data_IF_602194698757
#
_entry.id   IF_602194698757
#
_cell.length_a   1.000
_cell.length_b   1.000
_cell.length_c   1.000
_cell.angle_alpha   90.00
_cell.angle_beta   90.00
_cell.angle_gamma   90.00
#
_symmetry.space_group_name_H-M   'P 1'
#
loop_
_entity.id
_entity.type
_entity.pdbx_description
1 polymer ?
#
# COMPACT_ATOMS: atom_id res chain seq x y z
N UNK A 1 -7.65 -9.88 2.48
CA UNK A 1 -8.20 -9.38 1.74
C UNK A 1 -9.53 -9.57 1.16
N UNK A 2 -10.21 -8.28 1.30
CA UNK A 2 -11.25 -8.22 0.83
C UNK A 2 -11.95 -7.73 -0.53
N UNK A 3 -12.94 -8.64 -1.41
CA UNK A 3 -12.99 -8.37 -3.00
C UNK A 3 -14.85 -7.74 -2.60
N UNK A 4 -14.35 -6.34 -3.90
CA UNK A 4 -15.93 -5.73 -3.59
C UNK A 4 -15.82 -5.34 -5.07
N UNK A 5 -17.00 -5.17 -5.80
CA UNK A 5 -17.79 -4.78 -7.06
C UNK A 5 -18.05 -3.65 -7.37
N UNK A 6 -17.86 -2.85 -7.77
CA UNK A 6 -18.23 -1.49 -7.81
C UNK A 6 -19.48 -1.66 -9.02
N UNK A 7 -20.57 -0.42 -9.04
CA UNK A 7 -21.18 -0.23 -10.34
C UNK A 7 -21.57 0.35 -11.17
N UNK A 8 -20.33 1.50 -10.85
CA UNK A 8 -19.73 2.08 -11.97
C UNK A 8 -18.69 1.85 -12.89
N UNK A 9 -19.16 2.62 -13.80
CA UNK A 9 -17.73 1.90 -14.97
C UNK A 9 -16.64 2.92 -14.89
N UNK A 10 -16.34 3.53 -14.30
CA UNK A 10 -15.26 4.97 -14.59
C UNK A 10 -15.36 5.32 -12.83
N UNK A 11 -13.77 5.54 -12.91
CA UNK A 11 -13.59 6.26 -11.36
C UNK A 11 -13.56 7.97 -11.97
N UNK A 12 -14.10 8.88 -11.15
CA UNK A 12 -14.29 10.06 -11.18
C UNK A 12 -13.09 10.41 -10.42
N UNK A 13 -11.62 10.86 -10.48
CA UNK A 13 -10.69 11.68 -9.75
C UNK A 13 -10.44 12.93 -9.83
N UNK A 14 -11.01 13.73 -10.80
CA UNK A 14 -11.28 14.80 -10.93
C UNK A 14 -11.50 15.48 -9.68
N UNK A 15 -10.83 17.23 -9.20
CA UNK A 15 -11.00 17.50 -8.25
C UNK A 15 -12.48 18.18 -7.98
N UNK A 16 -12.54 18.08 -9.23
CA UNK A 16 -14.33 19.19 -8.99
C UNK A 16 -15.49 17.84 -9.24
N UNK A 17 -14.94 16.91 -8.59
CA UNK A 17 -16.47 15.76 -8.92
C UNK A 17 -16.15 14.74 -7.40
N UNK A 18 -17.47 14.48 -6.39
CA UNK A 18 -17.03 13.42 -5.51
C UNK A 18 -16.41 12.06 -6.27
N UNK A 19 -15.73 11.17 -5.74
CA UNK A 19 -14.91 10.22 -5.86
C UNK A 19 -16.05 9.00 -5.75
N UNK A 20 -16.22 8.32 -6.97
CA UNK A 20 -16.78 7.48 -7.44
C UNK A 20 -17.00 6.73 -6.22
N UNK A 21 -16.06 6.07 -5.68
CA UNK A 21 -15.42 4.91 -4.64
C UNK A 21 -16.33 5.09 -3.35
N UNK A 22 -16.58 6.75 -3.20
CA UNK A 22 -16.95 7.55 -1.97
C UNK A 22 -18.43 7.25 -2.78
N UNK A 23 -19.51 7.82 -3.41
CA UNK A 23 -20.48 7.67 -3.76
C UNK A 23 -21.09 6.45 -3.71
N UNK A 24 -20.15 5.52 -4.01
CA UNK A 24 -20.55 3.77 -4.17
C UNK A 24 -20.57 3.16 -2.83
N UNK A 25 -20.15 4.00 -1.64
CA UNK A 25 -19.77 3.24 -0.56
C UNK A 25 -18.69 2.42 -0.19
N UNK A 26 -17.90 2.23 -1.14
CA UNK A 26 -17.10 1.01 -1.32
C UNK A 26 -16.61 0.73 0.31
N UNK A 27 -16.67 -0.89 0.53
CA UNK A 27 -16.44 -1.46 1.73
C UNK A 27 -17.03 -0.55 2.92
N UNK A 28 -18.23 0.08 2.48
CA UNK A 28 -18.87 0.68 4.10
C UNK A 28 -18.58 1.85 4.13
N UNK A 29 -17.26 2.46 3.40
CA UNK A 29 -16.74 3.37 3.41
C UNK A 29 -17.28 4.66 2.54
N UNK A 30 -17.25 6.08 2.77
CA UNK A 30 -16.88 7.07 2.09
C UNK A 30 -16.43 8.30 2.32
N UNK A 31 -15.38 8.34 2.73
CA UNK A 31 -14.29 9.21 3.23
C UNK A 31 -12.83 8.92 2.78
N UNK A 32 -12.91 8.09 1.45
CA UNK A 32 -11.37 7.56 0.64
C UNK A 32 -11.07 8.76 0.41
N UNK A 33 -10.12 9.01 0.41
CA UNK A 33 -9.09 9.95 -0.49
C UNK A 33 -8.23 9.23 -1.46
N UNK A 34 -8.58 9.97 -2.70
CA UNK A 34 -6.89 9.24 -3.55
C UNK A 34 -5.62 9.50 -3.56
N UNK A 35 -4.92 8.72 -3.65
CA UNK A 35 -3.39 8.74 -3.34
C UNK A 35 -2.51 9.11 -4.31
N UNK A 36 -2.83 7.74 -5.67
CA UNK A 36 -2.36 8.11 -6.30
C UNK A 36 -2.53 6.46 -7.97
N UNK A 37 -1.38 6.46 -8.84
CA UNK A 37 -1.52 5.07 -9.44
C UNK A 37 -0.42 4.44 -9.61
N UNK A 38 -0.79 2.64 -9.35
CA UNK A 38 0.31 1.83 -9.52
C UNK A 38 1.59 2.47 -10.91
N UNK A 39 2.61 2.78 -10.73
CA UNK A 39 3.51 2.71 -12.11
C UNK A 39 3.51 4.45 -12.42
N UNK A 40 2.82 5.36 -12.48
CA UNK A 40 2.77 6.47 -12.70
C UNK A 40 3.23 7.54 -12.16
N UNK A 41 3.14 7.39 -10.17
CA UNK A 41 3.99 8.53 -9.39
C UNK A 41 5.20 7.90 -8.25
N UNK A 42 5.85 8.79 -8.19
CA UNK A 42 7.14 8.17 -7.10
C UNK A 42 6.54 7.66 -5.76
N UNK A 43 7.14 6.28 -5.29
CA UNK A 43 6.35 5.53 -4.19
C UNK A 43 5.59 4.64 -4.72
N UNK A 44 4.40 4.52 -5.23
CA UNK A 44 3.61 3.53 -5.92
C UNK A 44 3.90 2.67 -7.04
N UNK A 45 4.98 2.04 -6.87
CA UNK A 45 5.71 1.29 -7.77
C UNK A 45 4.66 -0.42 -8.29
N UNK A 46 4.91 -0.55 -9.28
CA UNK A 46 4.77 -1.98 -9.61
C UNK A 46 3.70 -1.89 -11.23
N UNK A 47 3.41 -2.98 -11.57
CA UNK A 47 3.05 -2.84 -13.41
C UNK A 47 1.93 -2.52 -13.39
N UNK A 48 2.06 -1.35 -14.17
CA UNK A 48 1.26 -0.17 -14.31
C UNK A 48 -0.09 -0.91 -15.21
N UNK A 49 -0.29 -1.88 -15.98
CA UNK A 49 -1.13 -2.20 -17.02
C UNK A 49 -0.70 -3.69 -17.49
N UNK A 50 -1.69 -4.56 -17.86
CA UNK A 50 -1.60 -6.09 -18.69
C UNK A 50 -2.74 -6.84 -17.89
N UNK A 51 -2.36 -8.30 -17.72
CA UNK A 51 -3.36 -9.02 -17.68
C UNK A 51 -2.85 -9.56 -15.63
N UNK A 52 -2.07 -9.39 -15.59
CA UNK A 52 -1.32 -9.43 -14.13
C UNK A 52 -0.05 -8.57 -14.43
N UNK A 53 0.37 -8.55 -12.80
CA UNK A 53 1.37 -7.89 -12.39
C UNK A 53 1.86 -7.93 -10.62
N UNK A 54 2.35 -6.76 -10.81
CA UNK A 54 3.00 -6.61 -9.17
C UNK A 54 2.14 -4.78 -8.68
N UNK A 55 2.25 -4.96 -7.47
CA UNK A 55 2.13 -3.39 -6.58
C UNK A 55 2.83 -3.87 -5.59
N UNK A 56 3.35 -2.06 -5.06
CA UNK A 56 4.10 -1.87 -3.86
C UNK A 56 3.94 -0.43 -3.31
N UNK A 57 3.82 -0.44 -2.19
CA UNK A 57 3.33 1.08 -1.42
C UNK A 57 4.35 1.32 -0.34
N UNK A 58 4.88 0.45 -0.30
CA UNK A 58 6.15 0.21 1.02
C UNK A 58 6.66 1.39 1.30
N UNK A 59 7.17 2.51 -0.05
CA UNK A 59 7.18 3.74 0.69
C UNK A 59 7.17 4.84 0.37
N UNK A 60 5.38 4.86 0.61
CA UNK A 60 4.62 5.55 0.51
C UNK A 60 3.21 5.54 1.94
N UNK A 61 3.38 4.17 2.40
CA UNK A 61 2.66 3.84 3.74
C UNK A 61 2.63 4.44 4.82
N UNK A 62 1.89 5.35 5.40
CA UNK A 62 2.17 6.13 6.40
C UNK A 62 1.70 5.22 7.40
N UNK A 63 2.17 5.24 8.14
CA UNK A 63 1.34 4.89 9.89
C UNK A 63 0.01 5.16 10.20
N UNK A 64 -0.11 6.71 9.47
CA UNK A 64 -1.80 7.28 9.98
C UNK A 64 -2.53 6.46 8.90
N UNK A 65 -2.20 5.43 7.66
CA UNK A 65 -3.20 5.62 7.01
C UNK A 65 -4.02 3.91 7.73
N UNK A 66 -5.32 3.82 7.20
CA UNK A 66 -5.91 3.12 8.50
C UNK A 66 -6.21 1.87 7.50
N UNK A 67 -6.85 2.46 6.53
CA UNK A 67 -7.23 1.16 5.59
C UNK A 67 -6.59 1.57 4.39
N UNK A 68 -6.30 0.90 3.19
CA UNK A 68 -5.94 1.51 1.96
C UNK A 68 -6.70 0.18 1.06
N UNK A 69 -7.35 0.74 -0.23
CA UNK A 69 -8.38 0.49 -1.25
C UNK A 69 -7.02 0.41 -2.56
N UNK A 70 -7.23 -0.83 -3.78
CA UNK A 70 -6.63 -0.75 -4.70
C UNK A 70 -7.75 -1.13 -5.67
N UNK A 71 -8.26 -0.25 -6.61
CA UNK A 71 -9.45 -0.35 -7.64
C UNK A 71 -8.23 -0.07 -9.28
N UNK A 72 -9.12 -1.21 -9.27
CA UNK A 72 -8.64 -2.19 -10.71
C UNK A 72 -9.40 -1.43 -11.82
N UNK A 73 -9.17 -1.22 -13.03
CA UNK A 73 -10.01 -0.82 -14.37
C UNK A 73 -9.35 -1.35 -15.99
N UNK A 74 -10.27 -1.67 -16.64
CA UNK A 74 -10.21 -2.20 -17.55
C UNK A 74 -10.66 -1.36 -18.94
N UNK A 75 -11.25 -0.51 -18.86
CA UNK A 75 -11.42 0.59 -19.84
C UNK A 75 -13.72 0.45 -19.73
N UNK A 76 -13.80 1.01 -20.97
CA UNK A 76 -15.42 0.40 -21.23
C UNK A 76 -16.08 -0.57 -20.85
N UNK A 77 -17.03 -0.56 -20.95
CA UNK A 77 -18.10 -2.18 -20.38
C UNK A 77 -17.79 -3.16 -19.76
N UNK A 78 -16.75 -2.25 -18.65
CA UNK A 78 -16.47 -3.29 -16.57
C UNK A 78 -16.71 -2.14 -16.04
N UNK A 79 -17.24 -2.77 -14.68
CA UNK A 79 -17.21 -1.89 -13.61
C UNK A 79 -15.69 -2.00 -13.12
N UNK A 80 -15.46 -1.37 -12.18
CA UNK A 80 -14.75 -1.33 -11.20
C UNK A 80 -14.54 -2.35 -10.38
N UNK A 81 -13.65 -2.99 -10.02
CA UNK A 81 -13.39 -3.89 -8.81
C UNK A 81 -12.11 -3.24 -7.81
N UNK A 82 -12.72 -3.26 -6.48
CA UNK A 82 -11.88 -2.61 -5.55
C UNK A 82 -11.09 -4.19 -4.81
N UNK A 83 -10.20 -3.71 -4.16
CA UNK A 83 -10.02 -5.07 -3.02
C UNK A 83 -8.80 -4.06 -2.14
N UNK A 84 -9.75 -4.11 -0.34
CA UNK A 84 -9.48 -3.79 0.43
C UNK A 84 -8.21 -4.39 1.01
N UNK A 85 -6.90 -3.90 1.22
CA UNK A 85 -5.88 -4.57 2.02
C UNK A 85 -6.09 -5.03 3.14
N UNK A 86 -5.45 -5.78 3.43
CA UNK A 86 -5.18 -5.82 5.09
C UNK A 86 -3.95 -5.56 5.96
N UNK A 87 -3.93 -5.09 7.18
CA UNK A 87 -2.98 -4.62 7.78
C UNK A 87 -1.85 -5.05 7.91
N UNK A 88 -0.78 -4.06 7.77
CA UNK A 88 0.38 -4.43 7.13
C UNK A 88 0.90 -5.29 5.76
N UNK A 89 -0.01 -4.93 4.68
CA UNK A 89 0.13 -5.69 3.22
C UNK A 89 0.92 -4.19 2.35
N UNK A 90 1.88 -4.33 2.56
CA UNK A 90 2.60 -3.21 1.90
C UNK A 90 2.97 -3.50 0.07
N UNK A 91 2.74 -4.69 -0.63
CA UNK A 91 3.13 -5.07 -1.74
C UNK A 91 2.56 -6.13 -1.87
N UNK A 92 2.25 -6.54 -3.16
CA UNK A 92 1.54 -7.96 -3.70
C UNK A 92 1.89 -8.13 -5.09
N UNK A 93 0.87 -8.98 -5.70
CA UNK A 93 0.92 -9.75 -7.28
C UNK A 93 -0.67 -9.31 -7.49
N UNK A 94 -1.06 -9.07 -8.58
CA UNK A 94 -2.18 -9.15 -8.64
C UNK A 94 -2.64 -9.80 -10.29
N UNK A 95 -3.99 -10.40 -10.76
CA UNK A 95 -4.35 -10.50 -12.12
C UNK A 95 -5.45 -9.77 -12.21
N UNK A 96 -5.78 -10.02 -13.64
CA UNK A 96 -6.76 -9.08 -13.89
C UNK A 96 -8.14 -9.58 -13.53
N UNK A 97 -8.79 -8.70 -12.61
CA UNK A 97 -10.43 -9.49 -12.18
C UNK A 97 -11.71 -9.48 -13.42
N UNK A 98 -11.26 -9.05 -14.40
CA UNK A 98 -11.94 -8.84 -15.60
C UNK A 98 -12.01 -10.44 -16.36
N UNK A 99 -12.69 -11.48 -15.79
CA UNK A 99 -12.48 -12.56 -16.53
C UNK A 99 -14.02 -12.85 -17.26
N UNK A 100 -13.92 -13.96 -18.12
CA UNK A 100 -15.24 -13.91 -18.78
C UNK A 100 -16.40 -14.22 -17.64
N UNK A 101 -15.94 -14.82 -16.75
CA UNK A 101 -16.72 -15.66 -15.72
C UNK A 101 -17.71 -14.73 -14.91
N UNK A 102 -16.85 -13.67 -14.67
CA UNK A 102 -17.72 -12.13 -13.50
C UNK A 102 -17.83 -11.12 -14.64
N UNK A 103 -17.52 -10.91 -15.65
CA UNK A 103 -17.89 -9.73 -16.62
C UNK A 103 -18.48 -9.91 -18.09
N UNK A 104 -18.44 -11.43 -17.94
CA UNK A 104 -19.31 -11.79 -19.40
C UNK A 104 -18.58 -11.02 -20.58
N UNK A 105 -17.34 -11.12 -20.67
CA UNK A 105 -16.39 -10.45 -21.62
C UNK A 105 -15.73 -11.47 -22.61
N UNK A 106 -15.30 -11.58 -23.44
CA UNK A 106 -15.25 -12.92 -24.56
C UNK A 106 -13.45 -13.53 -24.03
N UNK A 107 -12.92 -12.27 -23.70
CA UNK A 107 -11.71 -13.03 -23.43
C UNK A 107 -11.23 -12.01 -21.63
N UNK A 108 -10.79 -12.55 -20.82
CA UNK A 108 -9.74 -11.85 -20.11
C UNK A 108 -8.98 -10.14 -20.50
N UNK A 109 -9.57 -9.50 -19.89
CA UNK A 109 -8.98 -7.66 -20.64
C UNK A 109 -7.52 -7.89 -19.69
N UNK A 110 -7.09 -6.60 -19.91
CA UNK A 110 -6.12 -6.37 -19.42
C UNK A 110 -6.44 -4.89 -18.61
N UNK A 111 -5.92 -4.59 -17.35
CA UNK A 111 -6.29 -3.86 -16.40
C UNK A 111 -5.48 -2.49 -17.11
N UNK A 112 -5.89 -1.45 -17.56
CA UNK A 112 -5.47 -0.32 -18.33
C UNK A 112 -4.38 0.47 -16.73
N UNK A 113 -5.06 0.55 -15.37
CA UNK A 113 -4.19 0.77 -14.34
C UNK A 113 -5.09 0.74 -12.98
N UNK A 114 -4.50 0.80 -12.05
CA UNK A 114 -4.74 0.46 -10.86
C UNK A 114 -4.23 2.07 -10.19
N UNK A 115 -5.68 2.02 -9.17
CA UNK A 115 -5.79 3.39 -8.43
C UNK A 115 -5.93 3.30 -7.33
N UNK A 116 -5.35 3.58 -6.03
CA UNK A 116 -4.82 3.49 -4.78
C UNK A 116 -5.61 4.50 -3.87
N UNK A 117 -6.53 4.07 -3.38
CA UNK A 117 -7.40 5.21 -2.27
C UNK A 117 -7.20 4.84 -0.51
N UNK A 118 -6.63 5.99 -0.21
CA UNK A 118 -6.34 5.40 1.50
C UNK A 118 -7.31 5.88 2.50
N UNK A 119 -7.77 5.62 3.69
CA UNK A 119 -8.10 6.47 4.57
C UNK A 119 -7.69 6.96 5.53
N UNK A 120 -7.56 8.29 6.07
CA UNK A 120 -6.46 8.52 7.25
C UNK A 120 -7.16 7.56 8.78
N UNK A 121 -6.09 7.47 9.24
CA UNK A 121 -7.03 6.97 10.85
C UNK A 121 -6.40 8.40 11.58
N UNK A 122 -7.13 8.04 12.86
CA UNK A 122 -6.56 9.34 13.88
C UNK A 122 -5.56 9.45 14.16
N UNK A 123 -4.51 9.90 14.47
CA UNK A 123 -3.63 10.15 15.18
C UNK A 123 -3.68 9.30 16.27
N UNK A 124 -3.00 7.72 16.46
CA UNK A 124 -2.95 7.49 18.19
C UNK A 124 -3.64 5.80 17.81
N UNK A 125 -4.26 5.45 16.34
CA UNK A 125 -5.17 4.46 16.42
C UNK A 125 -4.18 4.13 15.45
N UNK A 126 -3.18 4.18 14.97
CA UNK A 126 -2.49 2.59 14.38
C UNK A 126 -2.05 1.65 14.94
N UNK A 127 -2.64 0.31 15.12
CA UNK A 127 -2.03 -0.80 15.03
C UNK A 127 -0.94 -0.52 15.44
N UNK A 128 0.08 -0.41 16.24
CA UNK A 128 1.78 -0.12 16.46
C UNK A 128 2.53 -1.00 15.58
N UNK A 129 2.50 -0.85 14.20
CA UNK A 129 3.43 -1.81 13.08
C UNK A 129 4.79 -2.05 14.96
N UNK A 130 5.29 -3.43 14.75
CA UNK A 130 6.24 -3.12 15.13
C UNK A 130 7.83 -2.67 14.94
N UNK A 131 8.26 -1.57 15.01
CA UNK A 131 9.20 -1.19 14.78
C UNK A 131 10.12 -2.55 15.15
N UNK A 132 10.91 -3.31 13.65
CA UNK A 132 12.37 -4.05 14.43
C UNK A 132 13.02 -3.36 15.42
N UNK A 133 13.02 -3.80 16.51
CA UNK A 133 13.61 -3.15 17.65
C UNK A 133 15.00 -3.60 17.32
N UNK A 134 15.85 -4.24 15.92
CA UNK A 134 16.65 -3.97 15.94
C UNK A 134 17.72 -3.10 15.34
N UNK A 135 18.18 -1.55 16.35
CA UNK A 135 18.98 -0.73 16.49
C UNK A 135 19.08 -0.05 17.71
N UNK A 136 18.65 -0.53 18.74
CA UNK A 136 19.07 0.12 20.05
C UNK A 136 19.65 -0.29 21.25
N UNK A 137 20.59 -1.29 19.80
CA UNK A 137 21.20 -2.66 20.84
C UNK A 137 22.43 -2.61 20.79
N UNK A 138 23.24 -1.85 19.64
CA UNK A 138 24.40 -1.98 19.45
C UNK A 138 25.24 -0.23 19.73
N UNK A 139 25.21 -0.49 20.92
CA UNK A 139 26.12 1.26 21.24
C UNK A 139 26.67 0.90 22.69
N UNK A 140 26.88 -0.03 23.13
CA UNK A 140 27.36 -0.49 24.83
C UNK A 140 28.41 -1.55 24.69
N UNK A 141 28.90 -1.68 23.51
CA UNK A 141 30.03 -2.95 23.22
C UNK A 141 31.42 -2.18 23.19
N UNK A 142 31.58 -0.85 22.98
CA UNK A 142 32.53 -0.26 23.14
C UNK A 142 33.61 0.33 23.94
N UNK A 143 33.30 0.79 24.95
CA UNK A 143 33.60 1.24 25.99
C UNK A 143 34.79 0.14 27.01
N UNK A 144 34.48 -1.09 26.80
CA UNK A 144 35.83 -1.94 27.67
C UNK A 144 36.88 -2.14 27.45
N UNK A 145 37.18 -2.36 26.18
CA UNK A 145 38.56 -2.30 25.76
C UNK A 145 39.44 -1.56 25.67
N UNK A 146 39.15 -0.26 25.55
CA UNK A 146 40.35 0.91 26.12
C UNK A 146 40.77 1.15 27.46
N UNK A 147 40.31 0.23 28.73
CA UNK A 147 40.56 0.56 30.07
C UNK A 147 41.81 -0.93 30.09
N UNK A 148 41.52 -1.63 29.49
CA UNK A 148 42.06 -2.81 30.09
C UNK A 148 43.84 -2.93 29.78
N UNK A 149 44.29 -1.65 28.38
CA UNK A 149 46.06 -1.71 28.12
C UNK A 149 46.58 -0.49 28.82
N UNK A 150 45.57 0.43 29.90
CA UNK A 150 46.39 1.51 30.39
C UNK A 150 46.47 1.20 31.74
N UNK A 151 46.75 -0.24 32.49
CA UNK A 151 47.37 -0.82 33.38
C UNK A 151 48.61 -1.32 33.72
N UNK A 152 49.01 -1.62 32.66
CA UNK A 152 50.46 -2.64 32.11
C UNK A 152 51.16 -1.98 32.01
N UNK A 153 51.38 -0.25 32.02
CA UNK A 153 52.43 0.27 31.49
C UNK A 153 53.50 1.21 32.52
N UNK A 154 52.60 1.30 33.96
CA UNK A 154 53.14 1.70 34.89
C UNK A 154 53.20 1.52 36.16
N UNK A 155 54.61 0.32 36.31
CA UNK A 155 54.86 -0.33 37.77
C UNK A 155 56.46 -0.83 37.42
N UNK A 156 57.50 -0.99 37.95
CA UNK A 156 57.91 0.22 39.07
C UNK A 156 59.56 0.10 39.05
N UNK A 157 60.28 1.23 39.38
CA UNK A 157 61.43 1.29 39.74
C UNK A 157 62.47 1.40 39.06
#
# INVERSE_FOLDING_TARGET
MSCGIGSASQDSVASNKPLTVNQESFFGFSDWTFGGKIGEKTGYAGTKSGQSGTWNLSSILQSSWQDVMLVFKSGNNTTLVGYLLADGVTSGQWSSPFEKGVFNVPNTRDVSHISVYYREGTPGNSAAVPEPATMAGVALAGAGLAAYRRRRGVAKA
#
